data_IF_751103358009
#
_entry.id   IF_751103358009
#
_cell.length_a   1.000
_cell.length_b   1.000
_cell.length_c   1.000
_cell.angle_alpha   90.00
_cell.angle_beta   90.00
_cell.angle_gamma   90.00
#
_symmetry.space_group_name_H-M   'P 1'
#
loop_
_entity.id
_entity.type
_entity.pdbx_description
1 polymer ?
#
# COMPACT_ATOMS: atom_id res chain seq x y z
N UNK A 1 7.59 -31.24 -7.45
CA UNK A 1 7.76 -30.08 -6.74
C UNK A 1 6.91 -29.96 -5.65
N UNK A 2 7.94 -29.60 -4.86
CA UNK A 2 7.73 -29.32 -3.56
C UNK A 2 6.80 -28.29 -3.08
N UNK A 3 5.84 -27.50 -2.10
CA UNK A 3 5.15 -26.20 -1.80
C UNK A 3 6.12 -25.19 -1.13
N UNK A 4 7.54 -25.41 -1.05
CA UNK A 4 7.87 -25.00 -0.48
C UNK A 4 9.23 -24.49 -2.12
N UNK A 5 9.80 -25.31 -2.96
CA UNK A 5 10.04 -24.92 -4.37
C UNK A 5 9.43 -24.32 -4.91
N UNK A 6 7.81 -24.69 -4.81
CA UNK A 6 6.96 -23.64 -5.66
C UNK A 6 7.16 -21.86 -5.16
N UNK A 7 7.09 -21.32 -4.13
CA UNK A 7 7.17 -20.41 -3.26
C UNK A 7 8.66 -19.75 -3.58
N UNK A 8 9.77 -20.64 -3.85
CA UNK A 8 11.22 -20.07 -3.99
C UNK A 8 11.10 -19.68 -5.26
N UNK A 9 10.33 -20.37 -6.72
CA UNK A 9 10.55 -20.39 -7.93
C UNK A 9 9.39 -19.43 -8.13
N UNK A 10 8.09 -18.78 -7.58
CA UNK A 10 7.47 -17.66 -7.50
C UNK A 10 8.23 -16.95 -7.34
N UNK A 11 8.75 -16.44 -5.87
CA UNK A 11 10.03 -15.11 -5.60
C UNK A 11 10.70 -15.12 -6.66
N UNK A 12 11.61 -15.70 -7.28
CA UNK A 12 12.41 -15.83 -8.69
C UNK A 12 12.21 -15.43 -9.74
N UNK A 13 10.67 -16.01 -10.38
CA UNK A 13 9.98 -15.29 -11.60
C UNK A 13 9.62 -13.72 -11.43
N UNK A 14 9.22 -13.48 -9.60
CA UNK A 14 8.91 -12.27 -9.26
C UNK A 14 10.21 -11.35 -9.07
N UNK A 15 11.32 -12.08 -9.53
CA UNK A 15 12.30 -10.61 -9.68
C UNK A 15 13.04 -10.84 -8.34
N UNK A 16 12.72 -11.89 -7.34
CA UNK A 16 13.68 -12.33 -5.98
C UNK A 16 12.72 -11.73 -5.46
N UNK A 17 11.47 -11.01 -5.20
CA UNK A 17 10.78 -10.20 -4.02
C UNK A 17 9.31 -10.26 -4.62
N UNK A 18 8.65 -10.68 -3.75
CA UNK A 18 7.13 -10.59 -3.67
C UNK A 18 6.10 -9.93 -2.50
N UNK A 19 5.02 -9.83 -2.71
CA UNK A 19 4.00 -9.33 -1.53
C UNK A 19 3.34 -11.09 -1.40
N UNK A 20 2.79 -10.65 -0.44
CA UNK A 20 1.69 -11.86 -0.08
C UNK A 20 0.11 -12.22 -1.26
N UNK A 21 0.19 -11.18 -1.36
CA UNK A 21 -0.76 -11.00 -2.41
C UNK A 21 -0.60 -11.41 -3.73
N UNK A 22 0.31 -11.32 -4.18
CA UNK A 22 0.99 -12.10 -5.19
C UNK A 22 1.46 -13.44 -5.56
N UNK A 23 2.25 -14.11 -4.20
CA UNK A 23 2.29 -15.11 -4.01
C UNK A 23 1.25 -15.75 -3.62
N UNK A 24 0.39 -15.28 -2.98
CA UNK A 24 -1.39 -15.69 -3.32
C UNK A 24 -1.82 -16.27 -4.72
N UNK A 25 -1.75 -15.14 -5.28
CA UNK A 25 -2.16 -15.21 -6.66
C UNK A 25 -1.40 -16.26 -7.32
N UNK A 26 0.39 -16.10 -8.01
CA UNK A 26 1.00 -16.50 -8.57
C UNK A 26 1.59 -17.97 -8.42
N UNK A 27 1.56 -18.38 -6.96
CA UNK A 27 2.23 -19.71 -6.94
C UNK A 27 1.32 -21.07 -6.74
N UNK A 28 0.04 -20.88 -7.46
CA UNK A 28 -0.94 -21.57 -7.95
C UNK A 28 -0.79 -22.22 -9.15
N UNK A 29 -0.31 -20.75 -10.59
CA UNK A 29 -0.16 -21.37 -11.66
C UNK A 29 1.18 -22.16 -12.08
N UNK A 30 2.01 -22.57 -10.85
CA UNK A 30 3.15 -23.85 -11.07
C UNK A 30 2.10 -25.17 -10.99
N UNK A 31 1.78 -25.50 -12.29
CA UNK A 31 1.22 -26.67 -12.07
C UNK A 31 1.98 -28.09 -12.00
N UNK A 32 3.57 -28.02 -11.32
CA UNK A 32 4.10 -29.01 -11.13
C UNK A 32 3.97 -29.06 -9.53
N UNK A 33 3.63 -28.16 -8.98
CA UNK A 33 3.20 -28.22 -7.69
C UNK A 33 1.95 -28.69 -7.31
N UNK A 34 1.33 -29.78 -6.48
CA UNK A 34 -0.24 -30.10 -5.97
C UNK A 34 -0.30 -29.71 -4.50
N UNK A 35 -1.09 -28.56 -4.05
CA UNK A 35 -1.67 -28.21 -3.30
C UNK A 35 -2.71 -28.96 -2.71
N UNK A 36 -2.11 -30.05 -1.74
CA UNK A 36 -3.09 -31.28 -1.07
C UNK A 36 -4.07 -30.52 0.22
N UNK A 37 -3.38 -29.62 0.55
CA UNK A 37 -3.58 -28.57 2.00
C UNK A 37 -5.40 -27.96 1.63
N UNK A 38 -5.87 -27.81 2.76
CA UNK A 38 -7.61 -27.13 3.16
C UNK A 38 -7.42 -25.53 3.04
N UNK A 39 -6.00 -25.44 3.39
CA UNK A 39 -5.34 -23.68 3.89
C UNK A 39 -4.37 -23.42 3.27
N UNK A 40 -4.10 -23.56 2.00
CA UNK A 40 -2.77 -23.19 0.86
C UNK A 40 -2.31 -22.00 1.54
N UNK A 41 -3.04 -21.04 1.53
CA UNK A 41 -2.70 -19.63 2.01
C UNK A 41 -1.51 -19.28 3.06
N UNK A 42 -2.19 -20.33 4.13
CA UNK A 42 -1.66 -20.22 5.62
C UNK A 42 0.09 -20.92 5.53
N UNK A 43 0.06 -22.71 4.22
CA UNK A 43 1.07 -22.66 4.01
C UNK A 43 2.05 -22.06 3.56
N UNK A 44 1.93 -20.84 2.41
CA UNK A 44 2.33 -20.10 1.70
C UNK A 44 2.61 -18.62 3.03
N UNK A 45 2.02 -18.48 3.80
CA UNK A 45 2.42 -17.99 4.71
C UNK A 45 3.78 -18.42 5.80
N UNK A 46 3.33 -19.67 6.25
CA UNK A 46 4.58 -20.62 6.69
C UNK A 46 5.58 -20.44 6.33
N UNK A 47 5.78 -20.75 4.70
CA UNK A 47 7.30 -20.88 4.04
C UNK A 47 7.54 -19.84 4.26
N UNK A 48 7.02 -18.43 3.45
CA UNK A 48 7.65 -17.43 3.60
C UNK A 48 8.64 -16.88 5.07
N UNK A 49 8.20 -17.37 6.43
CA UNK A 49 8.45 -17.46 7.85
C UNK A 49 9.60 -18.14 8.02
N UNK A 50 9.49 -18.96 7.86
CA UNK A 50 10.39 -20.38 8.18
C UNK A 50 11.64 -20.69 7.34
N UNK A 51 11.60 -20.06 6.13
CA UNK A 51 12.54 -20.55 4.94
C UNK A 51 13.55 -19.77 5.07
N UNK A 52 15.00 -20.62 5.53
CA UNK A 52 16.10 -19.81 5.32
C UNK A 52 16.91 -18.99 4.11
N UNK A 53 16.45 -19.26 3.25
CA UNK A 53 16.49 -18.42 2.25
C UNK A 53 15.83 -17.36 1.58
N UNK A 54 14.50 -17.29 2.56
CA UNK A 54 13.48 -16.36 2.70
C UNK A 54 13.74 -15.19 3.79
N UNK A 55 13.83 -13.85 3.07
CA UNK A 55 13.62 -13.18 4.77
C UNK A 55 12.49 -11.64 4.47
N UNK A 56 12.12 -11.06 5.22
CA UNK A 56 11.09 -10.23 5.65
C UNK A 56 11.42 -8.85 5.48
N UNK A 57 11.03 -8.00 4.89
CA UNK A 57 11.80 -6.62 4.60
C UNK A 57 10.52 -5.36 5.31
N UNK A 58 9.78 -5.85 5.10
CA UNK A 58 8.26 -5.48 5.51
C UNK A 58 6.39 -6.22 5.95
N UNK A 59 5.97 -5.90 6.37
CA UNK A 59 5.09 -7.08 6.73
C UNK A 59 4.16 -7.04 5.31
N UNK A 60 3.97 -8.70 5.01
CA UNK A 60 3.63 -9.09 3.37
C UNK A 60 4.10 -8.74 2.46
N UNK A 61 5.56 -8.33 2.80
CA UNK A 61 6.69 -8.46 1.61
C UNK A 61 7.93 -9.14 2.22
N UNK A 62 8.13 -10.38 1.00
CA UNK A 62 8.87 -10.79 1.28
C UNK A 62 10.41 -11.20 0.04
N UNK A 63 11.51 -11.22 0.77
CA UNK A 63 12.16 -11.41 -0.49
C UNK A 63 13.18 -12.77 -0.56
N UNK A 64 13.73 -13.16 -1.57
CA UNK A 64 15.46 -14.27 -1.62
C UNK A 64 16.59 -13.72 -0.68
N UNK A 65 17.40 -14.19 -0.42
CA UNK A 65 18.21 -13.98 -0.01
C UNK A 65 19.68 -13.76 -1.24
N UNK A 66 19.80 -14.43 -2.31
CA UNK A 66 20.29 -14.21 -3.29
C UNK A 66 20.18 -13.13 -3.98
N UNK A 67 18.55 -12.83 -3.61
CA UNK A 67 18.63 -11.18 -4.29
C UNK A 67 18.92 -9.88 -3.82
N UNK A 68 19.26 -10.10 -2.65
CA UNK A 68 19.34 -9.23 -1.26
C UNK A 68 20.26 -7.65 -2.08
N UNK A 69 21.54 -8.15 -2.18
CA UNK A 69 22.43 -6.87 -2.97
C UNK A 69 21.36 -6.15 -3.93
N UNK A 70 20.66 -6.93 -5.01
CA UNK A 70 19.97 -6.46 -6.44
C UNK A 70 19.00 -5.16 -5.62
N UNK A 71 18.38 -5.87 -4.62
CA UNK A 71 17.45 -5.39 -4.47
C UNK A 71 17.73 -4.08 -3.19
N UNK A 72 18.81 -3.97 -2.54
CA UNK A 72 19.54 -3.03 -2.12
C UNK A 72 19.72 -1.76 -3.03
N UNK A 73 20.31 -1.99 -4.26
CA UNK A 73 20.48 -1.00 -5.51
C UNK A 73 19.52 -0.73 -5.90
N UNK A 74 18.36 -1.16 -5.65
CA UNK A 74 17.29 -0.64 -5.86
C UNK A 74 16.46 0.61 -4.95
N UNK A 75 17.24 0.62 -3.84
CA UNK A 75 16.25 1.31 -2.87
C UNK A 75 15.18 0.33 -2.08
N UNK A 76 15.51 -0.82 -1.92
CA UNK A 76 14.27 -1.16 -1.56
C UNK A 76 15.31 -2.40 -0.29
N UNK A 77 15.27 -1.85 0.96
CA UNK A 77 16.04 -1.37 1.69
C UNK A 77 15.03 -2.50 3.35
N UNK A 78 15.71 -3.15 3.76
CA UNK A 78 15.33 -3.40 5.17
C UNK A 78 15.35 -1.85 6.48
N UNK A 79 14.44 -1.74 7.16
CA UNK A 79 14.09 -0.60 7.79
C UNK A 79 15.53 -1.18 9.20
N UNK A 80 16.09 -0.29 10.15
CA UNK A 80 16.77 -0.41 10.86
C UNK A 80 16.78 0.66 12.10
N UNK A 81 17.27 0.69 12.73
CA UNK A 81 17.59 1.65 13.65
C UNK A 81 18.55 2.76 13.10
N UNK A 82 19.63 2.16 12.49
CA UNK A 82 20.58 2.90 11.59
C UNK A 82 20.34 3.70 10.44
N UNK A 83 19.26 3.34 9.64
CA UNK A 83 18.75 3.84 8.51
C UNK A 83 17.25 4.53 8.42
N UNK A 84 16.45 4.34 9.73
CA UNK A 84 15.01 4.41 9.37
C UNK A 84 14.86 6.39 9.02
N UNK A 85 15.72 6.79 9.11
CA UNK A 85 15.62 8.65 8.82
C UNK A 85 16.67 8.74 7.46
N UNK A 86 17.01 7.73 6.90
CA UNK A 86 17.52 8.08 5.70
C UNK A 86 16.85 8.25 4.28
N UNK A 87 16.75 9.10 3.49
CA UNK A 87 16.11 9.29 2.30
C UNK A 87 15.49 8.33 1.29
N UNK A 88 16.60 7.13 1.23
CA UNK A 88 16.09 5.98 0.32
C UNK A 88 14.97 5.30 1.54
N UNK A 89 14.86 4.99 3.04
CA UNK A 89 14.20 4.60 3.40
C UNK A 89 12.80 5.15 3.10
N UNK A 90 13.28 6.60 3.65
CA UNK A 90 11.68 7.25 3.72
C UNK A 90 10.90 7.45 1.99
N UNK A 91 11.81 7.25 0.76
CA UNK A 91 11.06 6.93 -0.21
C UNK A 91 10.79 5.58 -0.56
N UNK A 92 11.15 4.67 0.37
CA UNK A 92 10.77 3.38 0.00
C UNK A 92 9.43 3.44 1.03
N UNK A 93 9.46 3.66 2.29
CA UNK A 93 8.40 3.79 2.92
C UNK A 93 7.17 4.34 2.35
N UNK A 94 7.41 5.57 1.66
CA UNK A 94 6.20 6.40 0.88
C UNK A 94 5.57 5.34 -0.07
N UNK A 95 6.77 4.99 -1.15
CA UNK A 95 5.95 3.73 -2.22
C UNK A 95 5.49 2.53 -1.97
N UNK A 96 5.67 2.10 -0.45
CA UNK A 96 5.29 0.96 -0.08
C UNK A 96 3.71 1.18 0.41
N UNK A 97 3.52 1.78 1.34
CA UNK A 97 2.27 2.58 1.36
C UNK A 97 1.48 2.89 1.03
N UNK A 98 2.28 3.59 -0.22
CA UNK A 98 1.08 3.71 -1.70
C UNK A 98 0.68 2.45 -2.16
N UNK A 99 1.51 1.33 -2.42
CA UNK A 99 1.33 0.21 -3.25
C UNK A 99 0.36 -0.83 -2.14
N UNK A 100 0.57 -0.29 -0.75
CA UNK A 100 -0.49 -1.05 -0.05
C UNK A 100 -1.79 -0.58 0.23
N UNK A 101 -1.76 0.78 -0.03
CA UNK A 101 -3.35 0.89 -0.36
C UNK A 101 -4.04 1.12 -1.34
N UNK A 102 -3.45 1.19 -2.83
CA UNK A 102 -3.75 0.22 -3.94
C UNK A 102 -4.13 -1.07 -3.79
N UNK A 103 -3.11 -1.97 -3.49
CA UNK A 103 -4.07 -3.06 -3.00
C UNK A 103 -5.00 -3.38 -2.18
N UNK A 104 -5.31 -2.67 -1.28
CA UNK A 104 -6.53 -2.97 -0.81
C UNK A 104 -7.89 -2.56 -1.06
N UNK A 105 -7.15 -1.24 -2.07
CA UNK A 105 -8.33 -1.04 -2.51
C UNK A 105 -8.97 -1.75 -3.85
N UNK A 106 -8.06 -2.08 -4.75
CA UNK A 106 -8.51 -3.37 -5.70
C UNK A 106 -9.06 -4.48 -4.58
N UNK A 107 -8.54 -4.76 -3.91
CA UNK A 107 -9.06 -6.19 -3.40
C UNK A 107 -10.52 -5.66 -2.70
N UNK A 108 -10.79 -4.51 -2.53
CA UNK A 108 -12.15 -3.85 -2.41
C UNK A 108 -12.86 -2.99 -3.66
N UNK A 109 -12.59 -3.87 -4.86
CA UNK A 109 -13.55 -3.32 -6.03
C UNK A 109 -13.24 -2.03 -6.48
N UNK A 110 -12.39 -1.06 -5.56
CA UNK A 110 -12.87 0.15 -6.10
C UNK A 110 -11.95 0.51 -6.68
N UNK A 111 -11.96 1.83 -7.64
CA UNK A 111 -11.20 1.80 -8.33
C UNK A 111 -9.85 2.78 -8.21
N UNK A 112 -8.63 2.30 -7.93
CA UNK A 112 -7.53 2.96 -7.89
C UNK A 112 -6.72 3.67 -8.35
N UNK A 113 -6.13 4.84 -7.72
CA UNK A 113 -4.94 6.30 -8.78
C UNK A 113 -4.16 6.47 -7.52
N UNK A 114 -3.12 6.77 -8.12
CA UNK A 114 -1.86 7.24 -7.88
C UNK A 114 -1.31 8.44 -8.99
N UNK A 115 -0.79 9.56 -8.55
CA UNK A 115 -0.39 10.87 -9.23
C UNK A 115 0.63 9.94 -10.19
N UNK A 116 0.47 10.97 -11.54
CA UNK A 116 1.42 10.84 -12.92
C UNK A 116 2.55 10.62 -12.25
N UNK A 117 3.57 11.52 -11.15
CA UNK A 117 4.73 11.90 -10.81
C UNK A 117 5.33 10.34 -9.76
N UNK A 118 4.02 9.80 -9.30
CA UNK A 118 4.66 8.50 -8.51
C UNK A 118 4.47 7.42 -9.06
N UNK A 119 3.55 7.33 -10.32
CA UNK A 119 3.23 5.76 -10.96
C UNK A 119 4.90 5.08 -11.16
N UNK A 120 5.44 5.59 -11.39
CA UNK A 120 7.28 4.76 -11.90
C UNK A 120 7.84 4.89 -10.87
N UNK A 121 7.59 5.18 -9.28
CA UNK A 121 7.99 4.68 -8.50
C UNK A 121 7.84 2.60 -7.90
N UNK A 122 8.33 2.23 -7.52
CA UNK A 122 8.78 0.73 -6.88
C UNK A 122 7.55 0.56 -5.41
N UNK A 123 6.66 -0.36 -6.25
CA UNK A 123 6.44 -1.26 -4.83
C UNK A 123 6.43 -3.24 -4.97
N UNK A 124 7.58 -3.47 -4.53
CA UNK A 124 8.28 -4.40 -4.66
C UNK A 124 8.97 -4.23 -6.23
N UNK A 125 8.87 -5.00 -6.86
CA UNK A 125 9.54 -4.20 -8.15
C UNK A 125 8.74 -4.25 -9.18
N UNK A 126 7.13 -4.22 -8.70
CA UNK A 126 6.46 -3.55 -10.03
C UNK A 126 6.54 -2.07 -9.78
N UNK A 127 5.33 -1.25 -10.38
CA UNK A 127 5.20 0.17 -10.85
C UNK A 127 4.21 0.68 -10.45
N UNK A 128 3.67 1.74 -9.26
CA UNK A 128 2.42 1.77 -8.34
C UNK A 128 1.42 2.21 -10.04
N UNK A 129 2.24 2.46 -10.71
CA UNK A 129 1.32 2.70 -12.18
C UNK A 129 0.85 1.65 -12.69
N UNK A 130 1.42 0.93 -12.57
CA UNK A 130 0.61 -1.25 -12.72
C UNK A 130 -0.08 -1.57 -12.40
N UNK A 131 -0.08 -0.48 -10.99
CA UNK A 131 -1.04 -1.51 -9.73
C UNK A 131 -2.06 -0.80 -10.07
N UNK A 132 -2.47 0.36 -9.90
CA UNK A 132 -3.43 1.44 -10.12
C UNK A 132 -4.39 0.90 -11.07
N UNK A 133 -5.46 1.04 -10.67
CA UNK A 133 -6.73 0.50 -11.79
C UNK A 133 -6.99 1.80 -12.93
N UNK A 134 -7.23 2.83 -12.59
CA UNK A 134 -6.85 4.27 -13.63
C UNK A 134 -5.85 4.68 -13.93
N UNK A 135 -5.85 5.40 -15.05
CA UNK A 135 -4.64 6.03 -15.82
C UNK A 135 -4.80 7.31 -15.58
N UNK A 136 -5.93 7.92 -15.44
CA UNK A 136 -6.63 8.85 -15.78
C UNK A 136 -7.34 9.47 -14.45
N UNK A 137 -7.73 10.49 -13.97
CA UNK A 137 -9.26 10.60 -13.14
C UNK A 137 -10.28 10.78 -13.79
N UNK A 138 -11.06 10.17 -13.45
CA UNK A 138 -12.42 10.66 -13.76
C UNK A 138 -12.79 12.29 -13.53
N UNK A 139 -13.51 12.76 -14.76
CA UNK A 139 -13.70 13.48 -14.88
C UNK A 139 -15.30 13.80 -13.96
N UNK A 140 -15.17 13.88 -13.00
CA UNK A 140 -16.47 14.02 -11.58
C UNK A 140 -17.09 15.92 -11.34
N UNK A 141 -15.91 16.58 -11.84
CA UNK A 141 -16.16 17.95 -10.57
C UNK A 141 -15.34 18.89 -11.85
N UNK A 142 -15.77 20.05 -10.87
CA UNK A 142 -14.52 21.38 -12.35
C UNK A 142 -13.14 20.97 -12.32
N UNK A 143 -12.40 21.40 -13.19
CA UNK A 143 -11.52 21.23 -13.60
C UNK A 143 -10.05 21.09 -12.89
N UNK A 144 -10.20 22.38 -11.90
CA UNK A 144 -9.88 23.06 -10.78
C UNK A 144 -9.50 21.91 -9.87
N UNK A 145 -10.58 21.36 -9.68
CA UNK A 145 -11.27 19.88 -8.46
C UNK A 145 -10.37 19.18 -8.92
N UNK A 146 -10.25 19.02 -10.16
CA UNK A 146 -10.14 17.56 -10.59
C UNK A 146 -8.38 17.45 -10.49
N UNK A 147 -7.85 18.46 -10.82
CA UNK A 147 -6.50 18.94 -10.92
C UNK A 147 -5.79 18.89 -9.38
N UNK A 148 -6.59 19.40 -8.24
CA UNK A 148 -6.36 19.85 -7.08
C UNK A 148 -6.50 17.90 -6.25
N UNK A 149 -7.43 17.32 -6.42
CA UNK A 149 -8.03 16.05 -6.58
C UNK A 149 -6.42 14.81 -6.62
N UNK A 150 -5.74 15.11 -8.33
CA UNK A 150 -5.05 14.78 -9.00
C UNK A 150 -3.31 14.72 -8.15
N UNK A 151 -3.49 15.65 -7.29
CA UNK A 151 -1.82 15.86 -6.22
C UNK A 151 -2.21 14.97 -5.04
N UNK A 152 -3.36 13.72 -4.87
CA UNK A 152 -3.48 13.30 -3.41
C UNK A 152 -2.95 12.23 -3.74
N UNK A 153 -2.06 11.54 -2.84
CA UNK A 153 -0.94 10.05 -2.87
C UNK A 153 -1.85 9.22 -3.23
N UNK A 154 -2.62 9.08 -2.76
CA UNK A 154 -3.57 7.44 -3.64
C UNK A 154 -5.10 7.83 -3.20
N UNK A 155 -6.15 8.32 -4.10
CA UNK A 155 -7.31 8.18 -4.11
C UNK A 155 -8.19 6.40 -4.52
N UNK A 156 -9.04 6.05 -4.05
CA UNK A 156 -9.94 5.28 -4.43
C UNK A 156 -11.28 5.78 -5.26
N UNK A 157 -11.98 5.45 -6.37
CA UNK A 157 -12.93 5.92 -6.52
C UNK A 157 -14.61 4.39 -6.52
N UNK A 158 -15.25 4.98 -6.36
CA UNK A 158 -16.24 4.40 -6.32
C UNK A 158 -16.45 3.85 -7.77
N UNK A 159 -17.82 2.44 -7.66
CA UNK A 159 -18.11 2.00 -8.93
C UNK A 159 -19.08 3.54 -10.06
N UNK A 160 -19.38 4.66 -9.47
CA UNK A 160 -19.52 5.52 -10.23
C UNK A 160 -18.63 6.19 -10.53
N UNK A 161 -17.57 6.35 -10.42
CA UNK A 161 -16.41 7.52 -10.70
C UNK A 161 -16.61 8.52 -9.68
N UNK A 162 -16.70 8.38 -8.38
CA UNK A 162 -16.95 9.57 -7.53
C UNK A 162 -15.71 9.03 -6.97
N UNK A 163 -15.21 10.27 -6.05
CA UNK A 163 -13.71 9.85 -5.38
C UNK A 163 -14.98 9.48 -4.01
N UNK A 164 -14.24 8.13 -3.38
CA UNK A 164 -14.41 7.57 -2.17
C UNK A 164 -13.73 7.92 -0.83
N UNK A 165 -12.64 7.88 -1.08
CA UNK A 165 -11.48 8.28 -0.10
C UNK A 165 -10.28 8.43 -0.98
N UNK A 166 -9.90 9.16 0.10
CA UNK A 166 -8.48 10.08 -0.11
C UNK A 166 -7.21 10.16 1.06
N UNK A 167 -6.25 9.48 0.59
CA UNK A 167 -5.35 9.33 1.48
C UNK A 167 -4.13 10.03 1.01
N UNK A 168 -3.17 10.70 2.32
CA UNK A 168 -1.87 11.18 1.75
C UNK A 168 -0.66 10.42 3.17
N UNK A 169 0.28 10.12 2.43
CA UNK A 169 1.14 9.45 3.41
C UNK A 169 2.04 10.33 3.82
N UNK A 170 2.43 10.58 4.83
CA UNK A 170 2.95 11.50 5.43
C UNK A 170 4.18 10.74 6.08
N UNK A 171 5.27 11.16 5.78
CA UNK A 171 6.67 10.14 6.24
C UNK A 171 7.55 11.68 7.15
N UNK A 172 7.86 12.55 6.03
CA UNK A 172 8.58 13.39 7.02
C UNK A 172 8.58 15.07 6.26
N UNK A 173 7.57 14.45 5.48
CA UNK A 173 6.54 16.24 5.37
C UNK A 173 5.95 16.76 6.54
N UNK A 174 5.42 17.89 5.71
CA UNK A 174 4.76 18.66 6.92
C UNK A 174 2.96 18.26 6.78
N UNK A 175 2.40 17.24 7.80
CA UNK A 175 0.92 17.18 7.67
C UNK A 175 0.19 18.21 7.50
N UNK A 176 0.35 19.32 7.59
CA UNK A 176 -0.33 20.82 7.66
C UNK A 176 -0.57 20.87 6.06
N UNK A 177 0.45 20.31 4.81
CA UNK A 177 0.13 20.11 3.52
C UNK A 177 -0.71 19.52 3.02
N UNK A 178 -0.94 18.52 3.49
CA UNK A 178 -2.27 17.47 3.44
C UNK A 178 -3.20 17.62 3.68
N UNK A 179 -3.48 18.51 5.02
CA UNK A 179 -4.67 18.88 5.79
C UNK A 179 -5.18 20.11 4.54
N UNK A 180 -4.21 20.85 3.91
CA UNK A 180 -4.75 21.68 3.17
C UNK A 180 -5.44 21.38 1.60
N UNK A 181 -4.79 20.07 1.77
CA UNK A 181 -5.34 19.43 0.08
C UNK A 181 -6.70 19.20 0.81
N UNK A 182 -7.12 18.67 1.52
CA UNK A 182 -8.11 18.15 2.36
C UNK A 182 -9.05 19.02 2.07
N UNK A 183 -8.58 20.40 2.49
CA UNK A 183 -9.47 21.75 3.10
C UNK A 183 -10.11 21.87 1.88
N UNK A 184 -9.06 21.49 0.65
CA UNK A 184 -9.99 22.26 -0.60
C UNK A 184 -10.95 21.33 -1.18
N UNK A 185 -10.91 20.41 -0.66
CA UNK A 185 -12.42 18.96 -1.20
C UNK A 185 -13.22 18.98 0.13
N UNK A 186 -13.29 19.54 0.95
CA UNK A 186 -13.92 19.40 2.18
C UNK A 186 -15.83 19.27 1.50
N UNK A 187 -15.87 19.82 0.39
CA UNK A 187 -17.44 20.10 0.05
C UNK A 187 -17.92 18.47 -0.85
N UNK A 188 -16.58 17.45 -0.57
CA UNK A 188 -17.24 16.49 -1.27
C UNK A 188 -17.32 15.40 -0.22
N UNK A 189 -17.97 14.33 0.01
CA UNK A 189 -18.40 13.37 0.99
C UNK A 189 -17.71 12.43 0.25
N UNK A 190 -16.12 12.72 0.82
CA UNK A 190 -15.43 11.43 0.79
C UNK A 190 -14.96 11.58 2.10
N UNK A 191 -14.01 10.22 2.57
CA UNK A 191 -13.10 10.04 3.54
C UNK A 191 -11.53 10.45 3.42
N UNK A 192 -11.08 10.98 3.88
CA UNK A 192 -9.53 11.97 4.56
C UNK A 192 -8.80 11.24 5.32
N UNK A 193 -8.05 10.73 5.28
CA UNK A 193 -6.75 9.87 6.25
C UNK A 193 -5.51 10.51 5.91
N UNK A 194 -4.71 10.57 6.97
CA UNK A 194 -3.50 10.76 7.06
C UNK A 194 -3.04 9.84 7.47
N UNK A 195 -2.23 8.81 6.39
CA UNK A 195 -1.70 7.83 6.57
C UNK A 195 0.26 7.76 7.09
N UNK A 196 0.94 7.93 8.46
CA UNK A 196 1.67 7.89 8.83
C UNK A 196 2.34 7.08 10.11
N UNK A 197 3.52 7.19 10.99
CA UNK A 197 3.81 6.42 11.64
C UNK A 197 3.40 7.21 12.67
N UNK A 198 2.76 6.27 13.73
CA UNK A 198 2.16 6.44 15.04
C UNK A 198 2.87 7.51 15.95
N UNK A 199 4.20 7.53 16.27
CA UNK A 199 4.91 9.20 16.75
C UNK A 199 3.94 9.96 16.43
N UNK A 200 3.81 10.64 15.17
CA UNK A 200 3.50 11.98 14.50
C UNK A 200 1.84 11.74 14.51
N UNK A 201 1.59 11.21 15.51
CA UNK A 201 -0.17 11.24 15.78
C UNK A 201 -0.37 12.44 16.63
N UNK A 202 0.34 12.74 17.58
CA UNK A 202 0.56 14.32 18.24
C UNK A 202 0.82 15.55 17.02
N UNK A 203 1.79 15.43 16.18
CA UNK A 203 1.97 16.43 15.53
C UNK A 203 0.21 16.70 14.06
N UNK A 204 -0.36 15.60 13.98
CA UNK A 204 -1.64 15.50 13.28
C UNK A 204 -2.25 16.33 14.13
N UNK A 205 -2.78 16.18 15.33
CA UNK A 205 -3.55 16.25 16.14
C UNK A 205 -3.70 18.16 16.56
N UNK A 206 -2.40 18.41 16.83
CA UNK A 206 -1.63 20.08 16.63
C UNK A 206 -2.41 20.55 15.70
N UNK A 207 -1.71 20.19 14.28
CA UNK A 207 -2.04 20.95 13.23
C UNK A 207 -3.47 21.17 12.58
N UNK A 208 -4.40 20.00 12.61
CA UNK A 208 -5.82 19.78 12.49
C UNK A 208 -6.74 20.98 13.72
N UNK A 209 -6.07 21.18 14.53
CA UNK A 209 -6.98 22.31 15.77
C UNK A 209 -6.65 23.74 15.18
N UNK A 210 -5.78 23.90 13.96
CA UNK A 210 -5.74 25.18 13.25
C UNK A 210 -7.17 25.78 12.68
N UNK A 211 -7.30 27.14 13.32
CA UNK A 211 -8.67 28.20 12.90
C UNK A 211 -8.99 27.50 11.13
N UNK A 212 -8.13 26.96 10.87
CA UNK A 212 -8.18 26.65 8.97
C UNK A 212 -8.83 25.82 8.63
N UNK A 213 -9.26 24.81 9.63
CA UNK A 213 -9.25 23.04 9.59
C UNK A 213 -10.67 23.32 10.38
N UNK A 214 -10.89 24.37 11.00
CA UNK A 214 -12.35 23.57 11.68
C UNK A 214 -13.67 23.03 11.32
N UNK A 215 -13.44 23.15 10.02
CA UNK A 215 -14.59 22.43 9.25
C UNK A 215 -14.69 20.93 9.25
N UNK A 216 -12.88 20.60 8.94
CA UNK A 216 -12.74 19.37 8.66
C UNK A 216 -12.78 18.73 10.20
N UNK A 217 -12.46 19.63 11.12
CA UNK A 217 -12.37 18.92 12.30
C UNK A 217 -14.06 18.50 12.90
N UNK A 218 -14.85 19.46 12.61
CA UNK A 218 -16.07 19.56 13.24
C UNK A 218 -16.76 18.30 12.46
N UNK A 219 -16.68 18.18 11.74
CA UNK A 219 -16.91 17.21 10.59
C UNK A 219 -16.57 15.98 10.82
N UNK A 220 -15.68 15.64 11.61
CA UNK A 220 -14.97 14.80 11.67
C UNK A 220 -14.13 13.15 10.84
N UNK A 221 -13.84 14.60 9.26
CA UNK A 221 -13.97 13.74 8.13
C UNK A 221 -12.49 13.32 7.68
N UNK A 222 -11.29 14.48 8.82
CA UNK A 222 -10.41 13.80 8.61
C UNK A 222 -9.90 12.53 9.88
N UNK A 223 -9.13 11.36 8.97
CA UNK A 223 -8.68 10.04 10.30
C UNK A 223 -7.44 10.62 10.19
N UNK A 224 -6.63 9.83 11.39
CA UNK A 224 -5.49 9.38 11.11
C UNK A 224 -5.15 7.74 11.04
N UNK A 225 -4.80 7.42 10.14
CA UNK A 225 -4.18 5.60 10.57
C UNK A 225 -2.74 5.54 10.32
N UNK A 226 -2.13 4.80 11.27
CA UNK A 226 -1.39 5.04 11.80
C UNK A 226 -0.63 3.28 10.82
N UNK A 227 0.61 3.22 10.31
CA UNK A 227 1.56 2.11 9.51
C UNK A 227 1.05 0.91 9.67
N UNK A 228 1.08 0.54 11.00
CA UNK A 228 0.71 -0.79 11.79
C UNK A 228 -0.97 -1.40 11.78
N UNK A 229 -2.01 -0.31 11.57
CA UNK A 229 -3.38 -0.95 11.57
C UNK A 229 -3.43 -0.73 9.71
N UNK A 230 -3.26 0.27 9.43
CA UNK A 230 -2.74 -0.19 8.08
C UNK A 230 -2.50 -1.47 7.22
N UNK A 231 -0.81 -2.03 7.48
CA UNK A 231 -0.68 -3.60 7.65
C UNK A 231 -1.66 -4.69 8.33
N UNK A 232 -2.26 -4.28 9.25
CA UNK A 232 -3.01 -5.21 9.93
C UNK A 232 -4.45 -4.96 8.93
N UNK A 233 -4.92 -3.83 8.68
CA UNK A 233 -5.81 -3.98 7.59
C UNK A 233 -5.92 -4.66 6.13
N UNK A 234 -3.99 -4.58 5.84
CA UNK A 234 -4.04 -5.20 4.63
C UNK A 234 -3.77 -6.70 4.63
N UNK A 235 -3.15 -7.61 5.86
CA UNK A 235 -3.44 -8.77 6.07
C UNK A 235 -5.23 -9.25 6.55
N UNK A 236 -6.17 -8.30 7.44
CA UNK A 236 -7.69 -8.79 6.73
C UNK A 236 -7.90 -8.90 5.40
N UNK A 237 -7.74 -8.31 4.70
CA UNK A 237 -8.36 -8.24 3.27
C UNK A 237 -8.07 -9.56 2.67
N UNK A 238 -6.74 -9.94 3.17
CA UNK A 238 -6.20 -11.15 2.21
C UNK A 238 -6.69 -12.47 3.00
N UNK A 239 -6.95 -12.19 4.20
CA UNK A 239 -7.49 -12.97 4.95
C UNK A 239 -8.85 -13.19 4.30
N UNK A 240 -9.81 -12.24 4.26
CA UNK A 240 -10.52 -12.49 3.43
C UNK A 240 -11.00 -13.32 2.20
N UNK A 241 -10.16 -12.74 1.32
CA UNK A 241 -9.61 -13.44 0.35
C UNK A 241 -9.60 -15.41 0.18
N UNK A 242 -8.33 -15.51 1.34
CA UNK A 242 -8.82 -17.04 1.53
C UNK A 242 -9.85 -17.95 1.48
N UNK A 243 -10.87 -16.97 2.89
CA UNK A 243 -12.43 -17.49 2.84
C UNK A 243 -13.01 -17.82 1.66
N UNK A 244 -13.09 -16.43 0.48
CA UNK A 244 -13.64 -16.61 -1.06
C UNK A 244 -13.22 -17.62 -1.62
N UNK A 245 -11.89 -17.86 -1.42
CA UNK A 245 -11.24 -19.11 -2.31
C UNK A 245 -11.69 -20.91 -1.88
N UNK A 246 -12.03 -20.81 -0.34
CA UNK A 246 -12.57 -22.37 0.21
C UNK A 246 -13.87 -22.02 -0.13
N UNK A 247 -14.69 -21.40 -0.91
CA UNK A 247 -15.96 -22.08 -0.91
C UNK A 247 -16.05 -21.57 -2.33
#
# INVERSE_FOLDING_TARGET
>A
MTQKEAVEQTLERLGGIATLAQLYKETFEIKECVWKTKTPFASIRQIVQLDKNIYKIKPGLYALKSHQKELEGLGILVQTEKNKDSQEIQQFNHSYYQGLLLTIGNMRKMQTFVPNQDKNKLYAKQKLGDIRTLQEIPNFSFDNIVQRISTVDVIWFNQRNMPDSLFEVEHSTDIQNSLLKFNDLQDFYTRMVIVADEHRHEEYKKKLDYSSFENLKQKGRVKFLNYADLEKQYKQELEKQELSFVL
#
